data_IF_762870901758
#
_entry.id   IF_762870901758
#
_cell.length_a   1.000
_cell.length_b   1.000
_cell.length_c   1.000
_cell.angle_alpha   90.00
_cell.angle_beta   90.00
_cell.angle_gamma   90.00
#
_symmetry.space_group_name_H-M   'P 1'
#
loop_
_entity.id
_entity.type
_entity.pdbx_description
1 polymer ?
#
# COMPACT_ATOMS: atom_id res chain seq x y z
N UNK A 1 -6.75 43.17 -6.88
CA UNK A 1 -7.52 42.96 -7.71
C UNK A 1 -8.50 41.79 -6.86
N UNK A 2 -9.86 41.91 -6.56
CA UNK A 2 -10.51 40.89 -5.60
C UNK A 2 -11.16 39.90 -6.72
N UNK A 3 -10.88 38.78 -6.74
CA UNK A 3 -11.56 37.86 -7.92
C UNK A 3 -12.84 38.15 -7.09
N UNK A 4 -13.94 38.88 -7.82
CA UNK A 4 -15.57 38.40 -7.62
C UNK A 4 -15.79 37.22 -8.85
N UNK A 5 -15.62 36.16 -8.38
CA UNK A 5 -16.68 35.00 -8.66
C UNK A 5 -17.58 34.94 -7.82
N UNK A 6 -18.98 34.41 -8.15
CA UNK A 6 -20.03 34.54 -7.52
C UNK A 6 -19.59 33.15 -6.83
N UNK A 7 -19.21 32.49 -6.91
CA UNK A 7 -18.83 30.92 -6.25
C UNK A 7 -17.48 30.58 -5.37
N UNK A 8 -16.56 31.63 -5.57
CA UNK A 8 -15.41 31.93 -4.73
C UNK A 8 -15.53 31.12 -3.60
N UNK A 9 -16.65 31.00 -2.39
CA UNK A 9 -17.00 30.29 -1.37
C UNK A 9 -16.70 28.79 -1.09
N UNK A 10 -17.33 28.54 -2.18
CA UNK A 10 -17.46 27.15 -2.87
C UNK A 10 -16.15 26.13 -3.31
N UNK A 11 -16.33 26.93 -3.75
CA UNK A 11 -14.55 26.66 -4.83
C UNK A 11 -13.19 26.67 -3.31
N UNK A 12 -13.09 27.33 -2.43
CA UNK A 12 -12.63 27.12 -1.26
C UNK A 12 -12.29 26.21 -0.86
N UNK A 13 -13.98 25.69 -0.61
CA UNK A 13 -14.53 24.66 0.37
C UNK A 13 -14.27 23.03 0.00
N UNK A 14 -14.46 23.43 -1.41
CA UNK A 14 -14.35 21.87 -2.45
C UNK A 14 -12.92 21.83 -2.78
N UNK A 15 -11.73 22.67 -2.17
CA UNK A 15 -10.78 22.43 -2.40
C UNK A 15 -9.88 22.33 -0.64
N UNK A 16 -11.10 21.96 0.45
CA UNK A 16 -10.58 21.61 1.63
C UNK A 16 -10.14 19.97 1.77
N UNK A 17 -9.36 19.94 2.65
CA UNK A 17 -8.91 18.55 2.92
C UNK A 17 -9.86 17.53 3.91
N UNK A 18 -10.18 18.66 5.01
CA UNK A 18 -11.51 18.23 6.02
C UNK A 18 -12.81 18.06 4.95
N UNK A 19 -13.54 17.26 5.26
CA UNK A 19 -15.41 16.87 4.84
C UNK A 19 -15.70 17.87 5.71
N UNK A 20 -16.46 18.77 5.60
CA UNK A 20 -17.36 19.53 5.58
C UNK A 20 -19.03 19.65 5.22
N UNK A 21 -19.68 19.52 6.04
CA UNK A 21 -20.89 19.64 6.52
C UNK A 21 -21.56 21.17 6.55
N UNK A 22 -22.63 21.27 6.23
CA UNK A 22 -23.55 22.03 6.76
C UNK A 22 -25.01 21.60 6.66
N UNK A 23 -24.98 21.43 8.07
CA UNK A 23 -26.66 21.12 8.66
C UNK A 23 -27.76 22.58 9.42
N UNK A 24 -29.05 21.70 9.30
CA UNK A 24 -29.81 22.33 10.03
C UNK A 24 -30.07 21.97 11.73
N UNK A 25 -30.81 22.53 12.57
CA UNK A 25 -30.88 21.84 13.86
C UNK A 25 -31.49 20.13 14.07
N UNK A 26 -31.83 19.92 13.10
CA UNK A 26 -32.87 18.98 12.86
C UNK A 26 -31.88 17.29 12.45
N UNK A 27 -30.32 18.34 11.85
CA UNK A 27 -29.64 17.51 11.41
C UNK A 27 -29.46 17.13 9.79
N UNK A 28 -30.42 17.96 9.46
CA UNK A 28 -30.52 17.09 7.77
C UNK A 28 -29.32 17.80 7.35
N UNK A 29 -28.42 17.59 5.99
CA UNK A 29 -27.74 18.35 5.71
C UNK A 29 -27.82 18.87 4.54
N UNK A 30 -27.92 20.39 4.77
CA UNK A 30 -27.43 21.44 3.95
C UNK A 30 -26.86 21.56 2.96
N UNK A 31 -25.30 21.29 3.28
CA UNK A 31 -24.34 20.99 2.29
C UNK A 31 -23.08 20.42 2.55
N UNK A 32 -22.74 20.14 1.48
CA UNK A 32 -21.51 19.07 1.51
C UNK A 32 -20.61 19.48 0.49
N UNK A 33 -18.76 19.36 0.90
CA UNK A 33 -17.99 19.95 0.08
C UNK A 33 -17.52 18.32 -0.80
N UNK A 34 -16.69 18.60 -1.24
CA UNK A 34 -16.11 17.11 -2.68
C UNK A 34 -15.27 16.59 -1.39
N UNK A 35 -14.90 16.81 -0.46
CA UNK A 35 -14.03 15.95 0.74
C UNK A 35 -15.01 15.04 0.92
N UNK A 36 -16.45 15.99 1.36
CA UNK A 36 -17.47 14.61 1.52
C UNK A 36 -17.73 13.82 1.16
N UNK A 37 -18.07 13.96 0.04
CA UNK A 37 -18.29 13.35 -0.96
C UNK A 37 -17.90 12.01 -1.04
N UNK A 38 -16.58 12.35 -1.17
CA UNK A 38 -15.06 11.46 -1.11
C UNK A 38 -14.87 10.96 -0.05
N UNK A 39 -15.45 10.98 0.69
CA UNK A 39 -15.48 10.11 2.35
C UNK A 39 -16.31 9.20 2.38
N UNK A 40 -17.76 9.35 2.03
CA UNK A 40 -18.79 8.73 2.13
C UNK A 40 -18.38 8.15 0.64
N UNK A 41 -18.24 8.21 -0.57
CA UNK A 41 -18.64 7.77 -2.03
C UNK A 41 -20.19 7.90 -2.30
N UNK A 42 -20.46 9.29 -2.40
CA UNK A 42 -21.96 9.67 -2.35
C UNK A 42 -22.11 10.89 -2.78
N UNK A 43 -22.56 11.27 -3.77
CA UNK A 43 -22.82 12.49 -4.46
C UNK A 43 -23.58 13.65 -3.75
N UNK A 44 -22.87 15.00 -3.62
CA UNK A 44 -23.88 16.00 -2.76
C UNK A 44 -24.93 15.47 -2.73
N UNK A 45 -25.83 16.01 -4.03
CA UNK A 45 -27.60 15.53 -4.04
C UNK A 45 -27.66 14.80 -3.09
N UNK A 46 -27.14 13.42 -2.78
CA UNK A 46 -27.24 12.54 -2.18
C UNK A 46 -27.29 12.24 -0.76
N UNK A 47 -26.12 12.98 -0.70
CA UNK A 47 -26.08 13.38 1.16
C UNK A 47 -26.67 14.65 1.36
N UNK A 48 -27.02 15.52 0.79
CA UNK A 48 -28.04 16.02 1.08
C UNK A 48 -29.80 15.64 1.08
N UNK A 49 -30.19 14.62 1.23
CA UNK A 49 -30.84 13.82 1.62
C UNK A 49 -31.23 12.93 2.98
N UNK A 50 -29.86 13.26 3.43
CA UNK A 50 -29.83 12.22 5.15
C UNK A 50 -29.51 13.09 5.88
N UNK A 51 -29.91 12.59 7.64
CA UNK A 51 -29.07 13.08 8.39
C UNK A 51 -27.70 12.69 8.43
N UNK A 52 -27.24 13.34 9.57
CA UNK A 52 -25.65 13.46 10.32
C UNK A 52 -25.64 12.02 10.67
N UNK A 53 -26.88 11.98 11.43
CA UNK A 53 -26.93 10.15 12.17
C UNK A 53 -27.20 9.26 10.76
N UNK A 54 -27.70 9.27 10.16
CA UNK A 54 -27.54 8.21 9.16
C UNK A 54 -25.96 7.97 8.63
N UNK A 55 -25.15 9.09 8.60
CA UNK A 55 -23.60 8.60 8.38
C UNK A 55 -22.57 7.80 9.77
N UNK A 56 -23.02 7.94 10.99
CA UNK A 56 -22.58 7.81 11.78
C UNK A 56 -22.87 6.80 12.77
N UNK A 57 -21.78 5.84 13.33
CA UNK A 57 -22.44 4.17 13.69
C UNK A 57 -22.88 4.43 15.18
N UNK A 58 -22.36 5.46 15.51
CA UNK A 58 -22.83 5.64 17.74
C UNK A 58 -23.86 6.70 17.49
N UNK A 59 -24.89 6.89 17.10
CA UNK A 59 -26.17 7.56 17.27
C UNK A 59 -26.38 8.22 18.96
N UNK A 60 -26.15 7.07 19.38
CA UNK A 60 -26.99 7.43 21.33
C UNK A 60 -25.94 8.60 21.79
N UNK A 61 -24.46 8.13 21.98
CA UNK A 61 -23.45 8.75 22.09
C UNK A 61 -23.81 10.32 21.16
N UNK A 62 -24.10 10.47 19.86
CA UNK A 62 -24.00 11.76 19.10
C UNK A 62 -25.21 12.69 19.11
N UNK A 63 -26.54 12.00 20.00
CA UNK A 63 -27.66 12.99 20.48
C UNK A 63 -27.61 13.39 21.97
N UNK A 64 -26.57 12.98 22.99
CA UNK A 64 -26.77 13.96 24.04
C UNK A 64 -25.27 14.95 23.99
N UNK A 65 -24.08 14.66 23.04
CA UNK A 65 -23.21 15.77 22.66
C UNK A 65 -24.39 16.92 21.89
N UNK A 66 -25.31 16.49 20.92
CA UNK A 66 -25.78 17.45 20.26
C UNK A 66 -26.94 18.68 21.51
N UNK A 67 -27.44 18.16 22.85
CA UNK A 67 -28.15 19.05 23.38
C UNK A 67 -27.56 19.30 23.82
N UNK A 68 -26.18 19.29 24.27
CA UNK A 68 -25.11 19.56 24.79
C UNK A 68 -24.68 20.89 24.16
N UNK A 69 -24.87 20.71 23.02
CA UNK A 69 -23.82 21.94 21.86
C UNK A 69 -25.31 22.93 21.70
N UNK A 70 -26.34 22.59 21.35
CA UNK A 70 -27.32 23.51 21.22
C UNK A 70 -27.75 24.58 22.65
N UNK A 71 -27.55 23.48 23.82
CA UNK A 71 -27.47 24.81 25.09
C UNK A 71 -26.33 25.01 25.46
N UNK A 72 -25.04 25.15 24.96
CA UNK A 72 -24.18 25.84 25.60
C UNK A 72 -23.46 26.73 24.25
N UNK A 73 -23.90 26.23 23.42
CA UNK A 73 -23.67 27.33 22.08
C UNK A 73 -21.72 27.05 22.03
N UNK A 74 -20.94 26.17 22.66
CA UNK A 74 -19.67 25.65 22.50
C UNK A 74 -19.69 24.44 21.56
N UNK A 75 -18.16 24.40 20.36
CA UNK A 75 -17.75 24.03 19.78
C UNK A 75 -17.52 22.61 20.61
N UNK A 76 -17.85 21.43 19.95
CA UNK A 76 -17.71 20.11 20.45
C UNK A 76 -16.73 19.12 19.68
N UNK A 77 -15.53 18.62 20.03
CA UNK A 77 -14.91 17.46 19.07
C UNK A 77 -14.95 15.84 19.72
N UNK A 78 -15.48 15.41 18.59
CA UNK A 78 -15.44 13.81 18.78
C UNK A 78 -14.18 13.10 18.29
N UNK A 79 -13.40 12.40 18.92
CA UNK A 79 -12.03 11.68 18.14
C UNK A 79 -12.48 10.01 18.33
N UNK A 80 -11.91 9.44 17.28
CA UNK A 80 -12.10 8.42 16.78
C UNK A 80 -13.32 7.47 16.69
N UNK A 81 -14.30 8.35 16.08
CA UNK A 81 -15.90 7.79 15.86
C UNK A 81 -15.79 7.08 14.49
N UNK A 82 -16.64 5.76 14.41
CA UNK A 82 -16.26 5.22 13.14
C UNK A 82 -17.47 5.80 12.52
N UNK A 83 -17.32 5.70 11.24
CA UNK A 83 -18.28 5.96 10.08
C UNK A 83 -18.74 4.88 9.29
N UNK A 84 -20.13 4.77 9.17
CA UNK A 84 -20.66 3.52 7.86
C UNK A 84 -20.83 3.68 6.77
N UNK A 85 -19.68 3.49 5.87
CA UNK A 85 -20.67 3.96 4.20
C UNK A 85 -21.73 2.84 3.91
N UNK A 86 -22.63 3.04 4.55
CA UNK A 86 -23.84 2.27 3.74
C UNK A 86 -23.93 1.73 1.99
N UNK A 87 -22.86 2.56 1.75
CA UNK A 87 -23.20 2.08 -0.22
C UNK A 87 -22.19 0.99 -0.20
N UNK A 88 -20.94 1.36 0.49
CA UNK A 88 -20.00 0.71 0.12
C UNK A 88 -19.22 -0.82 1.59
N UNK A 89 -20.40 -0.56 2.19
CA UNK A 89 -20.02 -1.24 3.43
C UNK A 89 -18.68 -1.03 4.23
N UNK A 90 -17.95 -0.31 3.85
CA UNK A 90 -16.38 -0.10 4.71
C UNK A 90 -16.98 1.15 5.92
N UNK A 91 -16.09 0.79 6.90
CA UNK A 91 -16.34 1.45 8.09
C UNK A 91 -14.59 2.02 8.43
N UNK A 92 -14.65 3.54 8.44
CA UNK A 92 -13.08 4.26 8.78
C UNK A 92 -13.46 4.81 10.04
N UNK A 93 -12.44 5.56 10.36
CA UNK A 93 -12.59 6.16 11.58
C UNK A 93 -11.93 7.82 11.18
N UNK A 94 -12.96 8.50 12.32
CA UNK A 94 -12.82 10.09 12.08
C UNK A 94 -12.24 10.89 13.01
N UNK A 95 -11.93 12.39 13.25
CA UNK A 95 -12.27 13.04 14.36
C UNK A 95 -13.21 14.20 13.51
N UNK A 96 -14.59 14.42 14.27
CA UNK A 96 -15.16 15.14 14.24
C UNK A 96 -15.36 16.31 15.01
N UNK A 97 -15.81 17.82 14.46
CA UNK A 97 -15.70 18.98 15.42
C UNK A 97 -17.25 19.25 14.45
N UNK A 98 -18.31 19.72 16.14
CA UNK A 98 -19.46 20.18 15.71
C UNK A 98 -19.39 21.68 15.95
N UNK A 99 -19.60 22.75 15.21
CA UNK A 99 -19.73 24.03 15.48
C UNK A 99 -20.81 24.82 15.18
N UNK A 100 -21.65 24.93 16.40
CA UNK A 100 -23.26 25.80 15.90
C UNK A 100 -22.39 27.35 15.25
N UNK A 101 -22.64 27.58 14.32
CA UNK A 101 -23.09 28.66 13.85
C UNK A 101 -24.41 29.82 13.51
N UNK A 102 -24.14 30.91 13.38
CA UNK A 102 -24.99 31.82 12.88
C UNK A 102 -25.22 32.31 11.35
N UNK A 103 -26.02 31.81 10.75
CA UNK A 103 -26.29 31.99 9.20
C UNK A 103 -27.72 33.26 8.74
N UNK A 104 -27.32 33.97 9.17
CA UNK A 104 -28.34 35.30 8.88
C UNK A 104 -28.92 34.61 10.27
N UNK A 105 -30.36 34.88 10.45
CA UNK A 105 -31.40 34.60 11.58
C UNK A 105 -31.50 33.40 11.88
N UNK A 106 -30.84 32.26 11.52
CA UNK A 106 -31.01 30.84 11.59
C UNK A 106 -29.33 30.16 12.04
N UNK A 107 -30.05 29.61 13.52
CA UNK A 107 -28.76 28.26 14.03
C UNK A 107 -28.81 27.75 13.28
N UNK A 108 -27.79 27.13 12.55
CA UNK A 108 -27.00 25.94 11.82
C UNK A 108 -25.64 25.29 12.65
N UNK A 109 -25.34 23.87 11.88
CA UNK A 109 -24.18 23.06 12.73
C UNK A 109 -23.69 23.05 11.26
N UNK A 110 -22.55 23.69 11.86
CA UNK A 110 -20.96 23.30 10.83
C UNK A 110 -20.24 22.11 11.20
N UNK A 111 -20.07 21.45 10.45
CA UNK A 111 -19.35 19.78 10.50
C UNK A 111 -17.80 19.77 10.06
N UNK A 112 -17.32 19.30 10.54
CA UNK A 112 -15.67 18.97 10.16
C UNK A 112 -15.69 17.59 10.34
N UNK A 113 -15.00 16.94 9.30
CA UNK A 113 -14.55 15.54 9.39
C UNK A 113 -13.47 15.03 8.87
N UNK A 114 -12.70 14.76 10.03
CA UNK A 114 -11.14 14.51 9.38
C UNK A 114 -11.18 12.74 9.72
N UNK A 115 -10.53 12.15 8.44
CA UNK A 115 -10.09 10.91 8.37
C UNK A 115 -9.20 11.04 9.44
N UNK A 116 -8.89 9.88 10.24
CA UNK A 116 -7.50 9.77 11.37
C UNK A 116 -6.21 8.92 10.67
N UNK A 117 -6.94 8.34 9.52
CA UNK A 117 -5.91 7.70 8.63
C UNK A 117 -5.04 8.01 7.66
N UNK A 118 -4.88 9.35 7.62
CA UNK A 118 -4.36 10.18 6.81
C UNK A 118 -2.72 10.63 7.31
N UNK A 119 -3.04 11.58 8.96
CA UNK A 119 -1.94 12.30 9.43
C UNK A 119 -1.24 11.22 9.15
N UNK A 120 -1.43 10.14 10.79
CA UNK A 120 -1.32 8.74 11.14
C UNK A 120 -0.73 8.22 10.18
N UNK A 121 -1.36 7.84 9.26
CA UNK A 121 -0.76 7.50 7.61
C UNK A 121 0.57 7.77 7.20
N UNK A 122 0.45 9.27 6.97
CA UNK A 122 2.14 9.62 6.53
C UNK A 122 2.62 9.70 7.16
N UNK A 123 2.74 9.90 8.43
CA UNK A 123 3.89 9.92 9.70
C UNK A 123 3.86 8.05 9.59
N UNK A 124 3.52 7.35 9.52
CA UNK A 124 3.92 5.81 9.72
C UNK A 124 4.57 5.33 8.48
N UNK A 125 4.32 6.45 7.01
CA UNK A 125 4.67 5.94 6.11
C UNK A 125 6.41 6.49 5.80
N UNK A 126 6.74 7.86 6.48
CA UNK A 126 7.72 8.25 6.38
C UNK A 126 8.50 7.25 7.67
N UNK A 127 8.07 7.11 8.56
CA UNK A 127 8.85 5.88 9.35
C UNK A 127 9.24 5.07 8.73
N UNK A 128 8.39 4.05 8.32
CA UNK A 128 8.84 3.17 7.60
C UNK A 128 9.67 3.35 6.53
N UNK A 129 9.43 4.08 5.60
CA UNK A 129 10.44 4.55 4.11
C UNK A 129 12.33 5.24 5.27
N UNK A 130 12.22 6.16 6.29
CA UNK A 130 13.23 5.96 6.73
C UNK A 130 14.02 5.03 7.18
N UNK A 131 13.19 4.23 7.97
CA UNK A 131 13.87 3.07 8.39
C UNK A 131 14.40 2.04 7.29
N UNK A 132 13.31 1.80 6.15
CA UNK A 132 13.68 0.82 5.30
C UNK A 132 15.16 1.38 4.72
N UNK A 133 15.59 2.60 4.02
CA UNK A 133 16.68 3.65 4.13
C UNK A 133 17.33 3.21 4.93
N UNK A 134 17.38 3.69 5.97
CA UNK A 134 18.32 3.00 7.10
C UNK A 134 18.87 1.29 7.00
N UNK A 135 17.98 0.58 6.51
CA UNK A 135 18.76 -1.11 6.34
C UNK A 135 18.90 -0.92 5.20
N UNK A 136 18.44 -0.21 4.31
CA UNK A 136 19.53 -0.06 3.18
C UNK A 136 20.85 0.03 2.60
N UNK A 137 21.42 1.27 3.74
CA UNK A 137 22.69 1.82 3.96
C UNK A 137 23.29 0.75 4.79
N UNK A 138 22.31 -0.17 6.01
CA UNK A 138 23.34 -0.92 6.88
C UNK A 138 23.61 -2.32 5.71
N UNK A 139 23.15 -2.75 5.09
CA UNK A 139 23.05 -3.63 4.43
C UNK A 139 24.24 -3.67 2.95
N UNK A 140 24.35 -2.18 2.59
CA UNK A 140 25.40 -2.19 1.60
C UNK A 140 26.43 -2.33 2.45
N UNK A 141 26.63 -1.46 3.69
CA UNK A 141 27.78 -1.79 4.32
C UNK A 141 28.30 -2.85 4.54
N UNK A 142 27.86 -3.93 4.88
CA UNK A 142 28.05 -5.43 5.52
C UNK A 142 27.72 -5.78 4.35
N UNK A 143 26.97 -5.91 2.91
CA UNK A 143 27.17 -6.04 1.64
C UNK A 143 28.76 -6.76 0.87
N UNK A 144 29.35 -5.33 1.08
CA UNK A 144 31.00 -5.18 0.75
C UNK A 144 32.00 -6.01 1.73
N UNK A 145 31.97 -5.88 2.98
CA UNK A 145 32.00 -6.94 3.96
C UNK A 145 31.91 -8.25 3.84
N UNK A 146 30.77 -8.86 3.41
CA UNK A 146 30.33 -10.57 3.25
C UNK A 146 30.92 -10.73 1.93
N UNK A 147 30.89 -10.08 0.87
CA UNK A 147 31.37 -10.36 -0.82
C UNK A 147 33.00 -10.88 -0.31
N UNK A 148 33.79 -10.14 0.58
CA UNK A 148 35.24 -10.58 0.82
C UNK A 148 35.37 -11.90 1.23
N UNK A 149 34.94 -12.11 2.28
CA UNK A 149 35.05 -13.91 2.65
C UNK A 149 34.54 -14.77 2.07
N UNK A 150 33.70 -14.24 1.33
CA UNK A 150 33.17 -15.00 0.50
C UNK A 150 33.95 -15.63 -1.16
N UNK A 151 34.18 -14.51 -1.36
CA UNK A 151 35.44 -14.70 -2.38
C UNK A 151 36.69 -15.26 -1.89
N UNK A 152 37.07 -14.78 -0.55
CA UNK A 152 37.83 -15.80 -0.14
C UNK A 152 37.42 -17.69 0.13
N UNK A 153 36.59 -17.76 0.54
CA UNK A 153 36.01 -19.23 0.67
C UNK A 153 35.91 -19.63 -0.39
N UNK A 154 35.58 -18.97 -1.59
CA UNK A 154 34.96 -19.68 -2.91
C UNK A 154 36.91 -20.17 -4.02
N UNK A 155 38.14 -18.97 -3.08
CA UNK A 155 39.08 -19.45 -3.88
C UNK A 155 39.75 -20.74 -2.97
N UNK A 156 39.95 -20.50 -1.91
CA UNK A 156 40.20 -21.86 -1.20
C UNK A 156 39.62 -23.00 -1.45
N UNK A 157 37.98 -23.13 -1.82
CA UNK A 157 37.78 -24.30 -1.98
C UNK A 157 38.01 -24.81 -4.06
N UNK A 158 38.52 -23.85 -4.71
CA UNK A 158 38.87 -24.13 -5.91
C UNK A 158 40.54 -24.37 -5.72
N UNK A 159 41.39 -24.32 -4.81
CA UNK A 159 42.32 -24.66 -4.61
C UNK A 159 42.43 -25.71 -4.27
N UNK A 160 41.97 -26.55 -3.03
CA UNK A 160 41.32 -27.73 -2.55
C UNK A 160 40.79 -28.05 -3.73
N UNK A 161 40.02 -28.02 -4.76
CA UNK A 161 39.49 -29.07 -6.16
C UNK A 161 40.88 -29.43 -7.01
N UNK A 162 41.57 -28.18 -6.72
CA UNK A 162 42.84 -28.38 -7.45
C UNK A 162 43.89 -29.22 -7.15
N UNK A 163 43.87 -29.47 -5.85
CA UNK A 163 45.05 -30.31 -5.45
C UNK A 163 44.45 -32.16 -5.00
N UNK A 164 43.00 -31.92 -4.75
CA UNK A 164 42.51 -33.17 -5.21
C UNK A 164 42.76 -33.96 -6.39
N UNK A 165 42.18 -33.08 -7.46
CA UNK A 165 42.59 -33.45 -8.53
C UNK A 165 44.23 -34.04 -9.31
N UNK A 166 44.91 -33.05 -8.51
CA UNK A 166 46.52 -33.59 -8.68
C UNK A 166 46.87 -34.42 -7.80
N UNK A 167 46.47 -34.91 -7.08
CA UNK A 167 47.15 -36.07 -5.79
C UNK A 167 46.08 -37.00 -5.82
N UNK A 168 44.87 -37.09 -6.72
CA UNK A 168 44.39 -38.26 -6.95
C UNK A 168 43.34 -38.57 -6.04
N UNK A 169 42.76 -37.63 -5.15
CA UNK A 169 42.09 -38.14 -4.18
C UNK A 169 41.25 -38.42 -4.33
N UNK A 170 39.82 -38.93 -3.43
CA UNK A 170 38.55 -39.70 -3.35
C UNK A 170 37.78 -38.08 -3.93
N UNK A 171 36.35 -38.97 -4.87
CA UNK A 171 35.53 -38.26 -5.66
C UNK A 171 34.47 -37.65 -4.66
N UNK A 172 34.65 -38.13 -3.23
CA UNK A 172 33.84 -37.44 -2.50
C UNK A 172 34.01 -36.14 -1.53
N UNK A 173 35.32 -35.91 -1.65
CA UNK A 173 36.01 -34.82 -1.86
C UNK A 173 36.02 -33.53 -2.67
N UNK A 174 35.99 -34.14 -3.79
CA UNK A 174 35.92 -33.53 -4.90
C UNK A 174 34.90 -33.07 -5.01
N UNK A 175 32.94 -34.24 -4.75
CA UNK A 175 32.46 -33.51 -4.33
C UNK A 175 31.65 -32.21 -4.00
N UNK A 176 32.03 -32.47 -2.44
CA UNK A 176 32.03 -31.32 -1.26
C UNK A 176 32.85 -30.07 -1.54
N UNK A 177 33.60 -30.10 -2.43
CA UNK A 177 34.22 -28.89 -3.48
C UNK A 177 33.55 -28.01 -4.09
N UNK A 178 32.54 -28.90 -4.53
CA UNK A 178 31.74 -28.49 -6.34
C UNK A 178 30.84 -27.91 -5.11
N UNK A 179 30.10 -28.39 -3.56
CA UNK A 179 29.23 -28.01 -3.05
C UNK A 179 29.43 -26.93 -2.05
N UNK A 180 30.22 -26.43 -1.66
CA UNK A 180 30.85 -25.26 -1.26
C UNK A 180 31.00 -24.48 -2.41
N UNK A 181 31.57 -24.11 -3.40
CA UNK A 181 31.84 -23.41 -4.70
C UNK A 181 29.96 -22.75 -5.38
N UNK A 182 29.20 -23.94 -5.14
CA UNK A 182 28.24 -23.31 -5.58
C UNK A 182 27.47 -22.74 -4.55
N UNK A 183 27.62 -22.96 -3.05
CA UNK A 183 26.59 -22.40 -1.74
C UNK A 183 27.29 -21.13 -1.99
N UNK A 184 28.56 -21.04 -2.12
CA UNK A 184 29.54 -19.26 -1.70
C UNK A 184 28.93 -18.96 -3.18
N UNK A 185 28.78 -19.05 -4.47
CA UNK A 185 28.59 -18.51 -5.64
C UNK A 185 26.34 -17.94 -5.40
N UNK A 186 26.09 -18.98 -4.76
CA UNK A 186 24.56 -18.55 -4.21
C UNK A 186 24.55 -17.44 -2.92
N UNK A 187 25.32 -18.16 -2.33
CA UNK A 187 25.15 -16.37 -1.08
C UNK A 187 25.57 -15.26 -2.04
N UNK A 188 26.66 -15.20 -3.15
CA UNK A 188 26.97 -13.88 -3.85
C UNK A 188 26.19 -13.24 -4.41
N UNK A 189 25.13 -14.06 -5.36
CA UNK A 189 23.62 -14.01 -5.65
C UNK A 189 22.96 -13.05 -4.85
N UNK A 190 22.84 -13.42 -3.96
CA UNK A 190 21.76 -13.12 -2.77
C UNK A 190 22.13 -11.65 -2.39
N UNK A 191 23.32 -11.85 -1.95
CA UNK A 191 24.23 -10.40 -1.27
C UNK A 191 24.12 -9.54 -2.95
N UNK A 192 24.11 -9.79 -4.37
CA UNK A 192 23.87 -8.55 -4.74
C UNK A 192 22.32 -8.69 -5.63
N UNK A 193 21.10 -9.27 -5.15
CA UNK A 193 20.10 -8.71 -4.87
C UNK A 193 19.56 -7.70 -3.70
N UNK A 194 20.43 -8.10 -3.00
CA UNK A 194 20.03 -7.14 -1.74
C UNK A 194 20.50 -5.74 -2.23
N UNK A 195 21.80 -5.50 -2.75
CA UNK A 195 22.62 -4.69 -3.51
C UNK A 195 22.11 -3.56 -4.63
N UNK A 196 20.92 -4.28 -5.08
CA UNK A 196 20.25 -4.16 -6.54
C UNK A 196 20.91 -3.07 -7.07
N UNK A 197 21.42 -2.96 -8.80
CA UNK A 197 22.15 -2.00 -9.18
C UNK A 197 21.43 -1.04 -9.61
N UNK A 198 22.05 0.42 -9.56
CA UNK A 198 21.01 1.74 -9.64
C UNK A 198 20.97 1.72 -11.25
N UNK A 199 20.45 0.59 -11.51
CA UNK A 199 19.00 0.81 -13.18
C UNK A 199 18.93 2.16 -12.98
N UNK A 200 19.76 2.87 -14.31
CA UNK A 200 19.04 4.32 -14.34
C UNK A 200 17.27 3.96 -15.09
N UNK A 201 16.07 4.43 -14.10
CA UNK A 201 14.99 4.58 -15.05
C UNK A 201 14.42 4.56 -15.83
N UNK A 202 14.04 3.86 -17.07
CA UNK A 202 13.49 4.28 -18.25
C UNK A 202 11.84 4.68 -18.48
N UNK A 203 11.83 5.78 -17.83
CA UNK A 203 10.39 6.20 -17.89
C UNK A 203 9.47 6.22 -19.33
N UNK A 204 8.66 5.76 -19.50
CA UNK A 204 8.10 5.55 -20.75
C UNK A 204 6.21 5.88 -20.52
N UNK A 205 5.60 5.93 -21.29
CA UNK A 205 4.27 6.12 -21.43
C UNK A 205 3.57 4.21 -21.32
N UNK A 206 3.24 3.75 -20.30
CA UNK A 206 3.12 2.54 -20.46
C UNK A 206 1.10 2.19 -20.21
N UNK A 207 0.62 1.42 -20.07
CA UNK A 207 -0.67 0.60 -20.11
C UNK A 207 -0.25 -0.50 -18.42
N UNK A 208 -0.64 0.30 -17.00
CA UNK A 208 -0.57 -0.70 -16.23
C UNK A 208 -1.08 -2.12 -16.39
N UNK A 209 -2.36 -2.25 -17.31
CA UNK A 209 -2.49 -3.63 -16.79
C UNK A 209 -1.26 -4.03 -17.99
N UNK A 210 -1.03 -3.67 -19.16
CA UNK A 210 -0.33 -4.93 -19.81
C UNK A 210 1.02 -4.84 -18.67
N UNK A 211 1.40 -4.54 -17.62
CA UNK A 211 2.13 -4.80 -16.79
C UNK A 211 1.66 -6.18 -15.94
N UNK A 212 0.14 -5.73 -15.30
CA UNK A 212 -0.30 -6.95 -14.51
C UNK A 212 -0.79 -8.06 -15.95
N UNK A 213 -1.05 -7.95 -16.96
CA UNK A 213 -1.38 -9.37 -17.52
C UNK A 213 -0.15 -9.80 -17.84
N UNK A 214 0.99 -9.49 -18.19
CA UNK A 214 2.70 -10.19 -18.19
C UNK A 214 2.48 -10.74 -17.14
N UNK A 215 2.69 -10.30 -16.03
CA UNK A 215 2.69 -11.28 -14.36
C UNK A 215 1.89 -12.10 -14.31
N UNK A 216 0.74 -11.92 -14.76
CA UNK A 216 -0.50 -12.85 -14.31
C UNK A 216 -0.25 -14.20 -15.66
N UNK A 217 0.10 -13.93 -16.52
CA UNK A 217 0.18 -14.84 -17.90
C UNK A 217 1.87 -15.90 -17.17
N UNK A 218 2.56 -15.03 -16.78
CA UNK A 218 3.88 -15.82 -16.07
C UNK A 218 3.59 -16.70 -15.28
N UNK A 219 2.65 -16.70 -14.04
CA UNK A 219 2.43 -17.17 -13.08
C UNK A 219 1.65 -18.49 -13.49
N UNK A 220 0.59 -18.21 -14.20
CA UNK A 220 -0.75 -19.23 -14.68
C UNK A 220 0.76 -19.86 -15.16
N UNK A 221 1.63 -19.88 -16.40
CA UNK A 221 2.42 -20.98 -16.98
C UNK A 221 3.42 -21.35 -15.88
N UNK A 222 3.80 -20.83 -15.08
CA UNK A 222 4.77 -20.98 -13.94
C UNK A 222 4.04 -22.44 -12.72
N UNK A 223 2.91 -22.48 -12.89
CA UNK A 223 2.23 -22.93 -11.84
C UNK A 223 1.27 -24.18 -12.36
N UNK A 224 1.15 -24.43 -13.50
CA UNK A 224 0.41 -25.33 -14.50
C UNK A 224 -0.82 -25.28 -13.96
N UNK A 225 -1.44 -24.46 -13.78
CA UNK A 225 -2.95 -24.65 -13.42
C UNK A 225 -3.07 -24.63 -12.05
N UNK A 226 -2.38 -25.40 -11.29
CA UNK A 226 -3.04 -25.41 -10.12
C UNK A 226 -3.91 -24.47 -8.77
N UNK A 227 -3.39 -23.46 -9.62
CA UNK A 227 -3.84 -21.81 -9.02
C UNK A 227 -5.03 -21.26 -9.89
N UNK A 228 -6.49 -20.87 -9.15
CA UNK A 228 -6.88 -20.14 -10.10
C UNK A 228 -7.27 -18.20 -10.16
N UNK A 229 -6.36 -17.92 -10.97
CA UNK A 229 -6.10 -16.25 -11.06
C UNK A 229 -7.32 -15.66 -11.42
N UNK A 230 -7.79 -14.46 -11.08
CA UNK A 230 -8.97 -13.46 -11.69
C UNK A 230 -8.49 -12.42 -11.96
N UNK A 231 -8.99 -11.60 -13.14
CA UNK A 231 -8.76 -10.32 -13.39
C UNK A 231 -9.75 -9.66 -13.06
N UNK A 232 -9.87 -8.53 -12.52
CA UNK A 232 -10.78 -7.47 -11.73
C UNK A 232 -10.01 -5.63 -12.23
N UNK A 233 -10.44 -5.54 -13.61
CA UNK A 233 -9.42 -4.26 -14.11
C UNK A 233 -10.27 -3.56 -14.61
N UNK A 234 -10.12 -2.06 -13.77
CA UNK A 234 -11.09 -0.87 -14.33
C UNK A 234 -10.20 -0.25 -15.20
N UNK A 235 -10.79 -0.35 -16.53
CA UNK A 235 -10.44 -0.10 -18.18
C UNK A 235 -10.58 1.56 -18.07
N UNK A 236 -10.82 2.27 -16.90
CA UNK A 236 -10.89 3.51 -17.20
C UNK A 236 -9.61 4.26 -16.78
N UNK A 237 -8.58 3.53 -16.28
CA UNK A 237 -7.34 3.98 -16.01
C UNK A 237 -6.37 4.64 -17.01
N UNK A 238 -5.73 5.44 -16.98
CA UNK A 238 -5.02 6.23 -18.41
C UNK A 238 -3.95 5.52 -18.26
N UNK A 239 -2.81 5.84 -18.90
CA UNK A 239 -1.66 5.54 -19.13
C UNK A 239 -0.61 5.95 -18.19
N UNK A 240 -0.20 5.38 -17.50
CA UNK A 240 0.99 5.83 -16.26
C UNK A 240 2.71 6.21 -17.34
N UNK A 241 3.30 6.93 -16.71
CA UNK A 241 4.63 7.19 -16.24
C UNK A 241 5.58 6.53 -15.71
N UNK A 242 6.29 5.13 -16.26
CA UNK A 242 7.25 4.64 -15.08
C UNK A 242 8.31 3.73 -16.41
N UNK A 243 8.89 2.90 -15.52
CA UNK A 243 9.70 2.01 -15.83
C UNK A 243 9.15 0.50 -15.99
N UNK A 244 8.72 -0.24 -17.16
CA UNK A 244 7.93 -1.07 -17.70
C UNK A 244 8.78 -2.01 -16.75
N UNK A 245 9.67 -2.40 -16.91
CA UNK A 245 10.68 -3.27 -16.03
C UNK A 245 10.69 -3.45 -14.71
N UNK A 246 10.75 -2.37 -14.30
CA UNK A 246 10.50 -2.43 -12.88
C UNK A 246 9.49 -2.54 -11.93
N UNK A 247 8.05 -2.27 -12.88
CA UNK A 247 6.88 -2.32 -12.28
C UNK A 247 5.89 -4.09 -12.67
N UNK A 248 6.93 -4.62 -13.70
CA UNK A 248 6.77 -5.83 -13.71
C UNK A 248 7.51 -6.80 -12.46
N UNK A 249 8.88 -6.37 -12.31
CA UNK A 249 9.53 -7.09 -11.24
C UNK A 249 8.65 -6.87 -9.41
N UNK A 250 8.08 -5.53 -9.99
CA UNK A 250 7.74 -5.30 -8.03
C UNK A 250 6.23 -6.16 -8.21
N UNK A 251 5.59 -5.82 -9.18
CA UNK A 251 4.20 -6.91 -9.15
C UNK A 251 3.89 -8.75 -9.20
N UNK A 252 5.39 -8.57 -9.79
CA UNK A 252 5.97 -10.10 -9.45
C UNK A 252 6.12 -10.60 -8.31
N UNK A 253 6.95 -9.76 -7.30
CA UNK A 253 7.36 -9.79 -6.25
C UNK A 253 6.66 -9.76 -5.25
N UNK A 254 5.14 -9.29 -5.44
CA UNK A 254 4.41 -8.98 -5.03
C UNK A 254 3.29 -10.73 -5.19
N UNK A 255 3.36 -11.14 -6.29
CA UNK A 255 2.36 -12.10 -6.85
C UNK A 255 2.88 -13.44 -6.45
N UNK A 256 4.42 -13.57 -6.28
CA UNK A 256 5.23 -14.35 -5.69
C UNK A 256 4.94 -15.01 -4.40
N UNK A 257 4.91 -13.98 -3.81
CA UNK A 257 4.68 -13.36 -2.04
C UNK A 257 3.40 -14.39 -1.98
N UNK A 258 2.22 -13.82 -2.45
CA UNK A 258 1.39 -14.42 -2.58
C UNK A 258 1.02 -15.99 -2.78
N UNK A 259 1.76 -16.50 -3.75
CA UNK A 259 1.63 -17.96 -4.23
C UNK A 259 2.27 -18.79 -3.18
N UNK A 260 3.37 -18.15 -2.94
CA UNK A 260 3.99 -18.95 -1.57
C UNK A 260 3.27 -18.90 -0.05
N UNK A 261 2.70 -18.42 -0.27
CA UNK A 261 1.76 -18.22 0.97
C UNK A 261 0.71 -19.27 0.63
N UNK A 262 0.05 -19.62 -0.19
CA UNK A 262 -1.02 -19.80 -0.99
C UNK A 262 -0.60 -21.70 -0.65
N UNK A 263 0.62 -21.94 -1.27
CA UNK A 263 1.52 -23.01 -1.73
C UNK A 263 1.85 -23.83 -0.07
N UNK A 264 2.56 -23.02 0.76
CA UNK A 264 3.20 -23.31 2.09
C UNK A 264 1.73 -23.71 3.17
N UNK A 265 0.43 -23.29 2.82
CA UNK A 265 -0.53 -23.54 3.92
C UNK A 265 -1.61 -24.73 3.19
N UNK A 266 -1.33 -25.09 2.23
CA UNK A 266 -1.92 -26.26 1.44
C UNK A 266 -3.52 -25.61 1.01
N UNK A 267 -3.82 -24.55 0.67
CA UNK A 267 -4.90 -23.67 0.44
C UNK A 267 -5.40 -24.48 -0.64
N UNK A 268 -7.22 -25.08 -0.04
CA UNK A 268 -7.80 -25.24 -0.25
C UNK A 268 -8.59 -24.51 -1.76
N UNK A 269 -8.28 -24.73 -2.80
CA UNK A 269 -8.85 -23.99 -4.33
C UNK A 269 -7.79 -22.50 -3.74
N UNK A 270 -6.35 -22.58 -4.24
CA UNK A 270 -5.71 -20.87 -3.94
C UNK A 270 -6.06 -20.28 -5.02
N UNK A 271 -6.73 -18.93 -4.92
CA UNK A 271 -7.07 -18.22 -5.30
C UNK A 271 -6.12 -16.91 -5.53
N UNK A 272 -5.88 -16.07 -6.43
CA UNK A 272 -5.32 -14.71 -6.62
C UNK A 272 -5.56 -13.88 -7.49
N UNK A 273 -6.45 -13.18 -6.94
CA UNK A 273 -6.59 -11.85 -8.11
C UNK A 273 -6.04 -10.47 -7.93
N UNK A 274 -6.17 -10.15 -9.38
CA UNK A 274 -5.55 -9.06 -9.73
C UNK A 274 -6.19 -7.84 -9.62
N UNK A 275 -6.34 -7.16 -9.12
CA UNK A 275 -7.42 -5.88 -9.44
C UNK A 275 -6.88 -4.33 -9.26
N UNK A 276 -6.80 -3.93 -10.37
CA UNK A 276 -7.12 -2.43 -10.68
C UNK A 276 -8.29 -1.38 -10.15
N UNK A 277 -7.48 -0.07 -9.76
CA UNK A 277 -8.88 0.92 -9.73
C UNK A 277 -8.30 2.67 -9.55
N UNK A 278 -9.00 3.31 -9.86
CA UNK A 278 -8.74 4.97 -9.72
C UNK A 278 -8.87 5.05 -8.57
N UNK A 279 -8.18 5.82 -7.31
CA UNK A 279 -8.28 6.60 -6.39
C UNK A 279 -7.92 7.60 -6.35
N UNK A 280 -9.14 8.70 -6.20
CA UNK A 280 -9.11 10.06 -6.39
C UNK A 280 -8.60 10.89 -4.98
N UNK A 281 -7.51 11.98 -4.67
CA UNK A 281 -7.31 12.62 -3.65
C UNK A 281 -6.77 11.72 -3.00
N UNK A 282 -5.44 11.15 -3.38
CA UNK A 282 -4.63 10.12 -2.70
C UNK A 282 -3.78 10.84 -2.48
N UNK A 283 -2.97 10.49 -1.10
CA UNK A 283 -1.62 11.13 -0.83
C UNK A 283 -0.70 9.94 -0.62
N UNK A 284 0.13 9.92 -0.90
CA UNK A 284 1.65 8.82 -1.13
C UNK A 284 2.23 9.73 -0.50
N UNK A 285 3.14 9.71 0.80
CA UNK A 285 4.18 10.33 1.81
C UNK A 285 3.48 11.93 1.93
N UNK A 286 4.20 13.07 1.29
CA UNK A 286 3.85 14.15 1.56
C UNK A 286 2.91 15.01 0.33
N UNK A 287 2.59 14.29 -0.97
CA UNK A 287 2.18 14.68 -1.98
C UNK A 287 0.94 14.09 -1.93
N UNK A 288 -0.30 14.92 -2.39
CA UNK A 288 -1.53 14.83 -2.58
C UNK A 288 -1.50 14.77 -4.43
N UNK A 289 -1.82 13.49 -4.79
CA UNK A 289 -2.43 13.07 -6.49
C UNK A 289 -3.97 13.49 -6.56
N UNK A 290 -4.09 13.76 -7.32
CA UNK A 290 -5.72 13.97 -8.01
C UNK A 290 -5.64 12.43 -8.03
N UNK A 291 -4.92 11.91 -8.95
CA UNK A 291 -5.76 10.66 -8.89
C UNK A 291 -4.46 9.83 -9.16
N UNK A 292 -4.34 8.51 -8.28
CA UNK A 292 -3.80 7.65 -8.72
C UNK A 292 -4.26 6.09 -8.66
N UNK A 293 -3.21 5.65 -9.65
CA UNK A 293 -3.77 4.06 -10.10
C UNK A 293 -3.19 2.93 -8.83
N UNK A 294 -4.23 2.27 -8.30
CA UNK A 294 -4.17 1.47 -6.83
C UNK A 294 -4.50 -0.11 -8.22
N UNK A 295 -3.60 -1.16 -7.60
CA UNK A 295 -3.21 -2.31 -8.26
C UNK A 295 -2.75 -3.06 -6.60
N UNK A 296 -4.31 -4.09 -6.93
CA UNK A 296 -4.21 -5.08 -5.81
C UNK A 296 -3.49 -6.31 -6.33
N UNK A 297 -2.93 -6.91 -5.33
CA UNK A 297 -2.71 -8.56 -5.31
C UNK A 297 -3.92 -9.05 -4.60
N UNK A 298 -4.32 -10.11 -4.47
CA UNK A 298 -5.69 -10.20 -3.50
C UNK A 298 -5.59 -11.97 -3.56
N UNK A 299 -5.05 -12.51 -2.06
CA UNK A 299 -5.01 -13.99 -1.69
C UNK A 299 -6.01 -14.33 -0.98
N UNK A 300 -6.47 -15.80 -1.42
CA UNK A 300 -7.02 -16.50 -0.02
C UNK A 300 -6.27 -17.20 0.71
N UNK A 301 -5.24 -16.54 1.20
CA UNK A 301 -3.81 -17.62 2.01
C UNK A 301 -3.96 -16.98 4.00
N UNK A 302 -3.36 -17.45 4.29
CA UNK A 302 -3.63 -17.75 5.95
C UNK A 302 -3.55 -16.32 6.36
N UNK A 303 -3.53 -15.66 6.06
CA UNK A 303 -3.12 -13.93 6.79
C UNK A 303 -1.78 -13.34 6.89
N UNK A 304 -1.76 -12.25 7.47
CA UNK A 304 -0.28 -11.81 7.89
C UNK A 304 -0.23 -11.53 9.50
N UNK A 305 0.37 -12.10 10.41
CA UNK A 305 0.11 -11.60 12.03
C UNK A 305 0.29 -10.04 12.18
N UNK A 306 -0.39 -9.61 13.02
CA UNK A 306 -0.65 -8.31 13.48
C UNK A 306 0.92 -7.71 13.76
N UNK A 307 1.78 -8.68 14.18
CA UNK A 307 3.48 -7.67 14.62
C UNK A 307 4.16 -8.35 13.34
N UNK A 308 3.85 -8.79 12.11
CA UNK A 308 4.53 -8.76 10.91
C UNK A 308 4.22 -7.78 9.98
N UNK A 309 3.12 -7.71 10.16
CA UNK A 309 2.54 -6.42 8.99
C UNK A 309 3.44 -5.24 9.02
N UNK A 310 4.17 -4.89 9.61
CA UNK A 310 4.83 -3.78 9.63
C UNK A 310 6.22 -3.71 9.24
N UNK A 311 6.47 -5.16 9.27
CA UNK A 311 8.36 -5.88 9.56
C UNK A 311 8.18 -6.24 7.92
N UNK A 312 6.95 -7.16 7.50
CA UNK A 312 7.06 -7.58 6.11
C UNK A 312 8.18 -6.77 5.04
N UNK A 313 8.47 -5.43 5.27
CA UNK A 313 8.76 -4.74 3.54
C UNK A 313 9.90 -4.88 4.30
N UNK A 314 10.80 -4.86 5.49
CA UNK A 314 12.25 -4.76 5.63
C UNK A 314 12.75 -6.06 4.88
N UNK A 315 14.44 -5.63 4.52
CA UNK A 315 15.23 -7.25 3.87
C UNK A 315 15.13 -7.95 5.28
N UNK A 316 15.43 -9.15 4.36
CA UNK A 316 15.53 -10.50 4.78
C UNK A 316 14.23 -11.09 6.17
N UNK A 317 13.36 -10.14 5.92
CA UNK A 317 12.24 -10.53 7.46
C UNK A 317 11.56 -11.59 6.42
N UNK A 318 11.43 -13.09 7.04
CA UNK A 318 10.36 -13.89 6.65
C UNK A 318 10.31 -15.24 7.64
N UNK A 319 8.94 -15.22 7.40
CA UNK A 319 8.50 -16.03 8.84
C UNK A 319 8.62 -17.71 7.99
N UNK A 320 9.01 -17.86 6.66
CA UNK A 320 8.91 -19.03 5.62
C UNK A 320 10.17 -19.58 5.22
N UNK A 321 9.94 -20.96 5.30
CA UNK A 321 11.26 -21.52 5.06
C UNK A 321 11.53 -21.53 3.83
N UNK A 322 12.73 -21.38 3.54
CA UNK A 322 13.71 -20.81 2.33
C UNK A 322 12.94 -19.47 1.55
N UNK A 323 12.18 -18.84 2.10
CA UNK A 323 11.59 -17.34 1.69
C UNK A 323 13.21 -16.57 2.23
N UNK A 324 13.16 -15.88 0.79
CA UNK A 324 14.40 -15.12 0.80
C UNK A 324 15.20 -13.57 1.81
N UNK A 325 13.27 -13.13 1.57
CA UNK A 325 12.92 -11.85 2.69
C UNK A 325 13.08 -10.68 1.58
N UNK A 326 12.97 -10.89 0.55
CA UNK A 326 13.67 -9.72 -0.56
C UNK A 326 12.89 -9.11 -1.62
N UNK A 327 12.22 -10.11 -1.82
CA UNK A 327 10.69 -9.73 -2.63
C UNK A 327 10.50 -8.28 -2.63
N UNK A 328 9.63 -8.60 -1.15
CA UNK A 328 8.45 -7.20 -0.85
C UNK A 328 9.57 -5.76 -0.86
N UNK A 329 10.60 -5.92 0.05
CA UNK A 329 11.73 -4.96 -0.11
C UNK A 329 12.05 -4.93 -1.48
N UNK A 330 12.27 -5.39 -2.69
CA UNK A 330 12.27 -4.94 -3.96
C UNK A 330 11.39 -4.50 -4.59
N UNK A 331 10.15 -4.76 -4.49
CA UNK A 331 8.71 -4.00 -4.82
C UNK A 331 8.84 -2.68 -4.24
N UNK A 332 9.19 -2.76 -3.03
CA UNK A 332 8.79 -1.28 -2.44
C UNK A 332 9.92 -0.33 -3.08
N UNK A 333 11.04 -0.94 -3.49
CA UNK A 333 12.50 -0.42 -4.10
C UNK A 333 11.48 0.59 -5.17
N UNK A 334 11.25 -0.49 -6.05
CA UNK A 334 10.88 -0.53 -7.53
C UNK A 334 9.39 0.86 -7.40
N UNK A 335 8.67 0.80 -6.64
CA UNK A 335 7.22 1.67 -6.36
C UNK A 335 7.58 2.63 -5.99
N UNK A 336 8.71 2.87 -5.01
CA UNK A 336 9.03 4.33 -4.31
C UNK A 336 9.89 5.25 -5.00
N UNK A 337 10.41 4.25 -6.04
CA UNK A 337 11.45 5.68 -7.53
C UNK A 337 10.33 5.88 -8.24
N UNK A 338 9.25 5.59 -8.50
CA UNK A 338 8.10 5.55 -9.31
C UNK A 338 7.29 6.87 -8.65
N UNK A 339 7.45 7.23 -7.54
CA UNK A 339 6.96 7.98 -6.36
C UNK A 339 5.46 7.31 -5.76
N UNK A 340 5.34 6.03 -5.85
CA UNK A 340 4.45 5.27 -5.19
C UNK A 340 4.48 4.78 -3.75
N UNK A 341 3.59 3.93 -3.25
CA UNK A 341 3.72 3.12 -1.99
C UNK A 341 3.08 1.69 -1.97
N UNK A 342 3.34 1.19 -1.02
CA UNK A 342 2.70 -0.45 -1.22
C UNK A 342 2.26 -0.32 0.24
N UNK A 343 0.61 -0.80 0.06
CA UNK A 343 0.60 -1.36 1.74
C UNK A 343 0.27 -2.69 2.03
N UNK A 344 -0.25 -2.58 2.78
CA UNK A 344 -0.44 -4.45 3.31
C UNK A 344 -2.13 -4.09 3.87
N UNK A 345 -3.01 -4.93 3.61
CA UNK A 345 -3.84 -5.03 4.46
C UNK A 345 -4.30 -6.77 4.55
N UNK A 346 -4.13 -7.90 5.92
CA UNK A 346 -4.32 -8.59 5.62
C UNK A 346 -5.54 -9.13 7.05
N UNK A 347 -6.15 -10.09 6.53
CA UNK A 347 -7.19 -11.49 7.56
C UNK A 347 -6.98 -12.66 7.05
N UNK A 348 -6.71 -13.22 7.86
CA UNK A 348 -7.38 -15.09 7.39
C UNK A 348 -8.09 -15.17 6.10
N UNK A 349 -7.85 -15.51 5.19
CA UNK A 349 -8.54 -15.79 3.88
C UNK A 349 -8.74 -14.48 3.23
N UNK A 350 -8.16 -13.36 3.33
CA UNK A 350 -8.28 -12.16 2.61
C UNK A 350 -6.92 -11.50 2.62
N UNK A 351 -5.79 -11.40 1.74
CA UNK A 351 -4.53 -10.50 2.35
C UNK A 351 -4.42 -9.55 0.90
N UNK A 352 -4.15 -9.06 1.35
CA UNK A 352 -4.10 -7.74 0.09
C UNK A 352 -3.11 -6.87 0.30
N UNK A 353 -2.57 -6.55 -0.75
CA UNK A 353 -0.94 -5.94 -1.11
C UNK A 353 -1.48 -5.15 -2.39
N UNK A 354 -1.87 -3.53 -1.75
CA UNK A 354 -1.76 -2.22 -2.50
C UNK A 354 -1.00 -2.01 -2.58
N UNK A 355 -0.41 -1.56 -4.68
CA UNK A 355 0.37 -0.71 -4.86
C UNK A 355 -0.20 0.39 -5.55
N UNK A 356 0.27 1.65 -4.94
CA UNK A 356 -0.22 2.90 -5.08
C UNK A 356 0.85 3.26 -5.96
N UNK A 357 0.28 3.72 -7.48
CA UNK A 357 1.07 4.76 -8.54
C UNK A 357 0.67 5.91 -8.99
N UNK A 358 1.05 7.12 -8.77
CA UNK A 358 0.83 8.44 -9.21
C UNK A 358 0.23 8.67 -10.82
N UNK A 359 -0.82 8.82 -11.54
CA UNK A 359 -1.34 8.73 -12.58
C UNK A 359 -0.79 10.24 -12.75
N UNK A 360 -0.57 11.01 -13.53
CA UNK A 360 0.12 12.21 -14.45
C UNK A 360 -0.77 13.53 -14.36
N UNK A 361 -0.20 14.62 -13.64
CA UNK A 361 -1.02 15.57 -13.13
C UNK A 361 -1.94 16.36 -14.35
#
# INVERSE_FOLDING_TARGET
MLVKTDNLHEALLDNLYGAVFLSDLDLTILYANSAAESLFQMTRSKLCTLTIFDLLEDQIGFKKTLGELVDSGTPHTRRHEKINSKITGKSSKIDCSFTPIDVGETKRLLIEMHPIDHFVRINREHALLSAHDTSKSLVRGLAHEIKNPLGGIRGAAQLLDQEIVQHGMDEESRELTKIITTETDRLKDLVDRLLEPHHTLKFEKLNIHEVTEHVTSLLEAETHGNFQFTRDYDPSIPELNGDKSQLIQAVLNVSRNALQALHEADIQQPKITVRTRVQRNYTISDNRYRFVCRVDVIDNGPGITPDMTEQIFFPLVSERSGGTGLGLTIAQTAVTRHKGTIECSSEPGDTIFSIYLPLGE
#
